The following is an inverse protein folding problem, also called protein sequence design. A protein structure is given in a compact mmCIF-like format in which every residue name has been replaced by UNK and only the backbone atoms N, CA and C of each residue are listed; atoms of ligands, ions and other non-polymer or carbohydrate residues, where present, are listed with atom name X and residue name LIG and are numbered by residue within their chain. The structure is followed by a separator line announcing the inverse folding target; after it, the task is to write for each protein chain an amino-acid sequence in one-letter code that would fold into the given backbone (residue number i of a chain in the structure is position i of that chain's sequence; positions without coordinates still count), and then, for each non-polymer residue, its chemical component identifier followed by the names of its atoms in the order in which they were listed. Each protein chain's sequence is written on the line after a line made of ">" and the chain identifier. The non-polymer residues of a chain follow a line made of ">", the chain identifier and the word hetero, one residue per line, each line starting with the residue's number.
data_IF_479212909427
#
_entry.id   IF_479212909427
#
_cell.length_a   1.000
_cell.length_b   1.000
_cell.length_c   1.000
_cell.angle_alpha   90.00
_cell.angle_beta   90.00
_cell.angle_gamma   90.00
#
_symmetry.space_group_name_H-M   'P 1'
#
loop_
_entity.id
_entity.type
_entity.pdbx_description
1 polymer ?
#
# COMPACT_ATOMS: atom_id res chain seq x y z
N UNK A 1 -14.75 -31.68 -27.12
CA UNK A 1 -15.37 -31.92 -26.56
C UNK A 1 -15.42 -30.62 -25.44
N UNK A 2 -16.26 -29.56 -25.07
CA UNK A 2 -16.00 -29.02 -24.11
C UNK A 2 -17.05 -29.25 -22.98
N UNK A 3 -16.09 -29.72 -21.67
CA UNK A 3 -16.94 -30.60 -20.56
C UNK A 3 -17.47 -29.00 -20.28
N UNK A 4 -18.71 -29.50 -19.47
CA UNK A 4 -19.53 -28.64 -18.82
C UNK A 4 -18.58 -28.31 -17.25
N UNK A 5 -17.96 -27.41 -16.64
CA UNK A 5 -17.50 -26.87 -15.19
C UNK A 5 -18.31 -27.78 -14.47
N UNK A 6 -17.66 -28.84 -13.33
CA UNK A 6 -18.82 -29.45 -12.81
C UNK A 6 -18.44 -28.30 -11.76
N UNK A 7 -19.53 -28.04 -11.41
CA UNK A 7 -19.82 -27.28 -10.15
C UNK A 7 -20.32 -27.51 -8.75
N UNK A 8 -19.13 -28.37 -8.05
CA UNK A 8 -19.12 -28.75 -6.64
C UNK A 8 -19.84 -27.68 -5.83
N UNK A 9 -20.98 -28.40 -4.69
CA UNK A 9 -21.29 -26.89 -4.16
C UNK A 9 -20.01 -26.85 -2.96
N UNK A 10 -20.23 -25.44 -2.58
CA UNK A 10 -18.96 -24.94 -1.70
C UNK A 10 -19.22 -25.80 -0.44
N UNK A 11 -17.57 -26.26 -0.14
CA UNK A 11 -17.43 -26.97 1.02
C UNK A 11 -18.26 -28.45 1.29
N UNK A 12 -18.30 -28.81 -0.04
CA UNK A 12 -18.53 -30.46 -0.20
C UNK A 12 -17.14 -31.02 0.05
N UNK A 13 -17.14 -32.22 0.29
CA UNK A 13 -16.32 -32.91 0.53
C UNK A 13 -15.03 -32.82 -1.41
N UNK A 14 -16.12 -33.12 -2.26
CA UNK A 14 -15.84 -33.31 -3.34
C UNK A 14 -15.26 -31.70 -4.20
N UNK A 15 -16.14 -30.70 -3.44
CA UNK A 15 -15.35 -29.21 -3.99
C UNK A 15 -13.99 -29.45 -2.89
N UNK A 16 -13.59 -29.77 -1.47
CA UNK A 16 -12.80 -29.69 -1.02
C UNK A 16 -11.46 -30.62 -1.78
N UNK A 17 -11.74 -31.55 -2.13
CA UNK A 17 -10.57 -32.53 -2.81
C UNK A 17 -10.20 -31.76 -4.08
N UNK A 18 -11.01 -31.45 -4.82
CA UNK A 18 -10.97 -29.97 -5.97
C UNK A 18 -9.94 -29.14 -5.65
N UNK A 19 -10.38 -28.31 -4.55
CA UNK A 19 -9.85 -26.79 -4.54
C UNK A 19 -7.99 -27.74 -3.75
N UNK A 20 -8.07 -28.49 -3.12
CA UNK A 20 -6.09 -28.84 -2.96
C UNK A 20 -5.71 -29.76 -4.11
N UNK A 21 -6.21 -30.48 -4.99
CA UNK A 21 -5.79 -30.60 -6.38
C UNK A 21 -5.17 -29.09 -7.18
N UNK A 22 -5.97 -28.20 -7.19
CA UNK A 22 -5.93 -26.94 -8.13
C UNK A 22 -5.00 -25.68 -7.21
N UNK A 23 -4.67 -25.75 -6.00
CA UNK A 23 -3.86 -25.67 -5.19
C UNK A 23 -2.71 -26.06 -5.33
N UNK A 24 -2.72 -27.60 -5.16
CA UNK A 24 -1.16 -28.42 -5.45
C UNK A 24 -0.38 -28.47 -6.94
N UNK A 25 -1.70 -28.20 -8.13
CA UNK A 25 -1.24 -27.67 -9.59
C UNK A 25 -0.55 -26.21 -9.49
N UNK A 26 -1.20 -25.61 -9.17
CA UNK A 26 -0.76 -23.86 -9.39
C UNK A 26 1.14 -24.20 -9.22
N UNK A 27 1.79 -23.91 -10.81
CA UNK A 27 3.04 -23.81 -9.92
C UNK A 27 3.09 -22.92 -9.11
N UNK A 28 4.38 -23.33 -8.43
CA UNK A 28 4.96 -21.86 -7.06
C UNK A 28 5.87 -21.34 -7.86
N UNK A 29 5.33 -19.53 -7.23
CA UNK A 29 5.62 -18.95 -7.81
C UNK A 29 6.99 -18.54 -7.76
N UNK A 30 7.87 -19.02 -7.08
CA UNK A 30 9.07 -20.07 -6.39
C UNK A 30 9.49 -20.98 -6.56
N UNK A 31 10.66 -20.96 -7.04
CA UNK A 31 11.49 -22.52 -6.86
C UNK A 31 12.11 -22.73 -5.68
N UNK A 32 12.59 -23.82 -5.27
CA UNK A 32 12.82 -24.37 -4.01
C UNK A 32 14.02 -23.94 -3.94
N UNK A 33 14.86 -23.51 -4.55
CA UNK A 33 16.21 -22.52 -4.13
C UNK A 33 15.96 -20.89 -3.87
N UNK A 34 15.13 -20.37 -4.11
CA UNK A 34 14.50 -19.19 -4.55
C UNK A 34 13.90 -18.83 -2.91
N UNK A 35 13.26 -19.66 -2.07
CA UNK A 35 12.78 -19.99 -1.00
C UNK A 35 13.56 -20.46 0.12
N UNK A 36 14.92 -20.86 0.03
CA UNK A 36 16.38 -21.25 0.70
C UNK A 36 16.95 -19.57 0.95
N UNK A 37 16.72 -19.06 -0.22
CA UNK A 37 17.34 -18.20 -0.29
C UNK A 37 17.00 -16.96 0.75
N UNK A 38 15.64 -16.68 0.28
CA UNK A 38 14.62 -15.68 1.00
C UNK A 38 14.49 -16.00 2.93
N UNK A 39 14.30 -17.58 2.51
CA UNK A 39 14.54 -17.78 4.52
C UNK A 39 16.08 -17.12 4.89
N UNK A 40 17.34 -17.84 4.23
CA UNK A 40 18.39 -17.25 4.56
C UNK A 40 18.63 -16.06 4.34
N UNK A 41 18.10 -15.05 4.03
CA UNK A 41 18.19 -13.19 3.25
C UNK A 41 17.44 -13.06 4.88
N UNK A 42 16.43 -13.68 5.85
CA UNK A 42 15.56 -14.00 6.58
C UNK A 42 14.30 -12.25 6.62
N UNK A 43 13.77 -11.94 6.98
CA UNK A 43 13.00 -10.90 7.32
C UNK A 43 13.84 -9.71 6.67
N UNK A 44 13.29 -9.29 5.24
CA UNK A 44 13.61 -7.65 4.68
C UNK A 44 13.62 -6.39 5.61
N UNK A 45 14.44 -6.27 5.76
CA UNK A 45 14.36 -4.82 6.75
C UNK A 45 13.51 -3.44 6.19
N UNK A 46 13.06 -3.71 4.91
CA UNK A 46 12.20 -2.79 4.29
C UNK A 46 11.35 -2.31 5.37
N UNK A 47 11.51 -0.91 5.64
CA UNK A 47 11.20 -0.22 6.58
C UNK A 47 10.01 0.50 5.08
N UNK A 48 9.25 0.07 5.02
CA UNK A 48 8.24 0.58 3.93
C UNK A 48 8.01 1.76 4.83
N UNK A 49 7.71 2.63 3.88
CA UNK A 49 7.56 4.25 4.23
C UNK A 49 6.15 4.68 3.26
N UNK A 50 5.49 5.18 4.16
CA UNK A 50 3.97 5.89 3.14
C UNK A 50 4.61 7.65 3.43
N UNK A 51 3.83 8.19 1.96
CA UNK A 51 3.74 9.33 1.89
C UNK A 51 2.56 9.91 2.59
N UNK A 52 2.62 11.01 3.39
CA UNK A 52 1.20 11.93 4.04
C UNK A 52 1.72 13.28 3.94
N UNK A 53 0.72 13.44 2.83
CA UNK A 53 0.74 15.29 2.99
C UNK A 53 0.53 16.08 3.63
N UNK A 54 1.08 17.09 3.86
CA UNK A 54 0.61 18.44 4.96
C UNK A 54 -0.49 19.01 4.78
N UNK A 55 -1.40 18.39 4.91
CA UNK A 55 -2.74 18.93 4.47
C UNK A 55 -4.27 18.22 5.70
N UNK A 56 -5.37 19.18 5.95
CA UNK A 56 -6.10 18.11 6.55
C UNK A 56 -5.96 18.33 7.85
N UNK A 57 -6.06 17.32 8.28
CA UNK A 57 -5.74 17.05 10.08
C UNK A 57 -3.63 17.12 10.18
N UNK A 58 -3.54 16.94 9.43
CA UNK A 58 -2.22 16.84 9.20
C UNK A 58 -1.58 18.01 8.59
N UNK A 59 -1.38 19.21 8.97
CA UNK A 59 -1.39 20.19 8.22
C UNK A 59 0.33 20.66 8.43
N UNK A 60 1.14 20.00 10.08
CA UNK A 60 2.42 20.38 10.49
C UNK A 60 3.05 18.76 10.40
N UNK A 61 4.33 18.77 10.46
CA UNK A 61 5.12 17.34 10.35
C UNK A 61 5.09 17.18 12.33
N UNK A 62 5.27 17.83 13.24
CA UNK A 62 4.93 17.36 14.62
C UNK A 62 3.41 16.97 14.71
N UNK A 63 2.49 17.04 13.88
CA UNK A 63 1.11 16.64 14.18
C UNK A 63 0.93 15.43 13.52
N UNK A 64 2.52 14.65 12.52
CA UNK A 64 2.63 13.30 12.13
C UNK A 64 3.32 12.81 13.37
N UNK A 65 4.22 13.30 13.90
CA UNK A 65 4.76 12.58 15.27
C UNK A 65 4.48 12.41 16.21
N UNK A 66 3.27 12.91 16.90
CA UNK A 66 2.56 13.03 17.49
C UNK A 66 1.54 11.48 17.54
N UNK A 67 0.84 12.07 16.71
CA UNK A 67 0.11 11.06 16.31
C UNK A 67 0.08 9.27 15.43
N UNK A 68 1.20 9.65 14.75
CA UNK A 68 1.92 8.15 14.56
C UNK A 68 2.56 7.25 15.46
N UNK A 69 3.33 8.36 16.61
CA UNK A 69 3.72 7.91 17.66
C UNK A 69 5.18 7.80 17.19
N UNK A 70 5.66 8.33 16.37
CA UNK A 70 7.22 8.54 15.89
C UNK A 70 8.13 9.57 16.69
N UNK A 71 9.51 8.86 16.99
CA UNK A 71 10.61 9.47 18.19
C UNK A 71 10.85 10.64 17.44
N UNK A 72 10.63 10.67 16.20
CA UNK A 72 11.46 12.38 15.64
C UNK A 72 10.88 12.59 14.69
N UNK A 73 10.66 14.11 14.77
CA UNK A 73 9.57 14.40 13.72
C UNK A 73 9.85 14.46 12.26
N UNK A 74 9.10 13.51 11.44
CA UNK A 74 9.52 13.53 10.00
C UNK A 74 9.94 14.61 9.22
N UNK A 75 10.96 14.56 8.20
CA UNK A 75 11.05 15.07 7.46
C UNK A 75 10.13 15.50 6.55
N UNK A 76 10.24 17.30 6.33
CA UNK A 76 9.45 17.61 4.90
C UNK A 76 10.16 17.79 4.11
N UNK A 77 9.16 16.85 2.54
CA UNK A 77 9.31 17.09 1.69
C UNK A 77 8.64 17.59 0.25
N UNK A 78 8.92 18.09 -0.78
CA UNK A 78 7.89 18.67 -1.78
C UNK A 78 8.18 17.69 -2.86
N UNK A 79 6.71 17.58 -3.61
CA UNK A 79 6.51 16.71 -4.76
C UNK A 79 5.43 17.41 -5.60
N UNK A 80 4.96 17.20 -6.92
CA UNK A 80 4.52 17.60 -7.80
C UNK A 80 3.30 16.26 -7.72
N UNK A 81 2.14 16.40 -7.47
CA UNK A 81 0.46 16.27 -7.41
C UNK A 81 0.84 15.40 -9.34
N UNK A 82 0.09 14.12 -8.83
CA UNK A 82 -0.53 13.97 -10.98
C UNK A 82 -1.73 13.62 -10.35
N UNK A 83 -2.58 14.13 -11.61
CA UNK A 83 -3.95 14.02 -11.80
C UNK A 83 -4.19 12.41 -12.17
N UNK A 84 -5.31 11.74 -11.31
CA UNK A 84 -5.47 10.56 -11.31
C UNK A 84 -5.96 10.04 -12.50
N UNK A 85 -7.07 10.76 -13.10
CA UNK A 85 -7.52 10.68 -14.75
C UNK A 85 -8.18 11.92 -15.31
N UNK A 86 -7.43 11.77 -16.79
CA UNK A 86 -8.41 12.74 -17.71
C UNK A 86 -9.03 13.70 -17.21
N UNK A 87 -9.07 14.78 -15.89
CA UNK A 87 -9.47 15.80 -15.58
C UNK A 87 -8.82 17.13 -16.33
N UNK A 88 -9.35 18.16 -17.00
CA UNK A 88 -9.55 19.32 -18.04
C UNK A 88 -7.92 19.66 -17.75
N UNK A 89 -7.30 20.06 -19.25
CA UNK A 89 -5.76 20.54 -18.58
C UNK A 89 -5.41 21.61 -17.79
N UNK A 90 -6.59 21.98 -17.21
CA UNK A 90 -6.52 23.24 -16.32
C UNK A 90 -6.37 22.17 -14.55
N UNK A 91 -6.46 21.51 -14.30
CA UNK A 91 -6.01 20.75 -12.86
C UNK A 91 -4.62 20.52 -13.13
N UNK A 92 -3.89 21.61 -12.71
CA UNK A 92 -2.52 22.46 -12.18
C UNK A 92 -1.39 21.30 -11.51
N UNK A 93 -0.63 20.77 -12.42
CA UNK A 93 0.32 19.92 -11.14
C UNK A 93 0.46 21.09 -10.26
N UNK A 94 0.38 20.76 -8.63
CA UNK A 94 0.32 21.75 -7.83
C UNK A 94 1.66 20.74 -6.74
N UNK A 95 2.80 21.89 -6.42
CA UNK A 95 4.00 21.42 -5.60
C UNK A 95 3.22 21.40 -4.35
N UNK A 96 3.16 20.00 -3.36
CA UNK A 96 2.71 19.97 -2.29
C UNK A 96 4.08 19.68 -1.27
N UNK A 97 3.72 19.89 -0.13
CA UNK A 97 4.40 19.44 0.73
C UNK A 97 3.89 18.04 1.53
N UNK A 98 5.10 16.94 1.86
CA UNK A 98 4.66 15.76 2.82
C UNK A 98 5.48 15.23 3.40
N UNK A 99 5.37 14.03 4.31
CA UNK A 99 6.31 13.73 5.01
C UNK A 99 6.79 12.05 4.59
N UNK A 100 7.34 11.77 5.02
CA UNK A 100 7.40 9.65 4.91
C UNK A 100 7.56 9.37 5.96
N UNK A 101 6.29 8.55 5.95
CA UNK A 101 5.79 8.06 7.66
C UNK A 101 5.95 6.67 7.55
N UNK A 102 6.99 6.26 8.48
CA UNK A 102 7.47 4.85 8.61
C UNK A 102 5.69 3.79 8.56
N UNK A 103 6.48 2.60 8.32
CA UNK A 103 4.98 1.63 7.81
C UNK A 103 3.80 1.59 9.31
N UNK A 104 5.08 1.39 10.17
CA UNK A 104 3.96 1.30 11.52
C UNK A 104 3.68 2.58 12.33
N UNK A 105 4.33 3.70 11.95
CA UNK A 105 3.74 5.41 12.10
C UNK A 105 2.18 5.18 11.57
N UNK A 106 2.06 5.06 10.42
CA UNK A 106 1.49 4.85 9.21
C UNK A 106 0.00 4.32 9.58
N UNK A 107 0.25 2.86 10.00
CA UNK A 107 -0.23 1.66 10.61
C UNK A 107 -1.65 2.73 11.68
N UNK A 108 -0.83 3.41 12.58
CA UNK A 108 -1.30 3.63 13.47
C UNK A 108 -2.53 4.79 13.11
N UNK A 109 -1.77 5.38 12.09
CA UNK A 109 -2.72 6.92 11.67
C UNK A 109 -3.84 6.42 10.63
N UNK A 110 -3.53 5.12 10.13
CA UNK A 110 -4.42 4.49 9.74
C UNK A 110 -6.02 3.97 10.65
N UNK A 111 -5.71 3.11 11.96
CA UNK A 111 -6.26 2.45 12.57
C UNK A 111 -7.07 4.09 13.44
N UNK A 112 -6.45 4.81 13.93
CA UNK A 112 -7.56 6.40 14.22
C UNK A 112 -8.23 6.60 13.48
N UNK A 113 -8.02 7.19 12.15
CA UNK A 113 -8.84 8.24 11.10
C UNK A 113 -9.64 7.18 10.10
N UNK A 114 -10.32 7.20 9.95
CA UNK A 114 -11.21 6.57 8.91
C UNK A 114 -11.11 7.52 7.46
N UNK A 115 -11.15 8.69 7.30
CA UNK A 115 -11.36 9.68 6.52
C UNK A 115 -10.26 9.58 5.83
N UNK A 116 -9.74 8.98 4.98
CA UNK A 116 -8.59 9.19 4.09
C UNK A 116 -8.76 9.43 2.83
N UNK A 117 -8.29 10.48 2.07
CA UNK A 117 -8.42 10.95 0.88
C UNK A 117 -6.94 10.12 0.32
N UNK A 118 -7.06 9.56 -1.09
CA UNK A 118 -5.94 9.32 -1.99
C UNK A 118 -5.76 10.46 -3.02
N UNK A 119 -4.25 10.71 -3.27
CA UNK A 119 -3.88 11.53 -3.99
C UNK A 119 -2.09 11.22 -4.34
N UNK A 120 -2.34 11.06 -5.75
CA UNK A 120 -1.17 10.54 -6.58
C UNK A 120 0.27 11.83 -6.13
N UNK A 121 1.17 11.45 -5.82
CA UNK A 121 2.51 12.32 -5.96
C UNK A 121 3.84 11.79 -6.92
N UNK A 122 4.78 12.65 -7.78
CA UNK A 122 5.72 12.38 -8.47
C UNK A 122 6.93 12.33 -7.62
N UNK A 123 7.46 10.95 -6.91
CA UNK A 123 8.29 11.08 -5.85
C UNK A 123 9.24 10.23 -6.36
N UNK A 124 10.98 10.60 -6.86
CA UNK A 124 11.73 10.20 -7.90
C UNK A 124 11.76 9.25 -9.04
N UNK A 125 10.89 10.41 -9.85
CA UNK A 125 9.86 9.98 -11.57
C UNK A 125 9.23 8.48 -11.29
N UNK A 126 8.65 8.22 -10.16
CA UNK A 126 7.62 7.32 -9.73
C UNK A 126 6.33 7.56 -8.97
N UNK A 127 5.37 7.12 -9.90
CA UNK A 127 3.45 7.68 -9.30
C UNK A 127 3.93 6.78 -8.14
N UNK A 128 3.45 7.72 -6.56
CA UNK A 128 3.43 7.14 -5.49
C UNK A 128 1.90 8.08 -5.02
N UNK A 129 1.17 6.84 -4.45
CA UNK A 129 0.02 6.79 -3.86
C UNK A 129 0.34 7.51 -2.36
N UNK A 130 0.08 8.43 -2.33
CA UNK A 130 -0.09 9.55 -0.86
C UNK A 130 -1.48 9.81 0.04
N UNK A 131 -1.56 10.45 1.04
CA UNK A 131 -2.54 10.14 1.79
C UNK A 131 -2.62 11.71 2.39
N UNK A 132 -4.09 12.23 2.70
CA UNK A 132 -4.57 13.42 3.50
C UNK A 132 -5.32 12.48 4.37
N UNK A 133 -5.50 12.88 5.76
CA UNK A 133 -6.41 12.98 6.79
C UNK A 133 -6.99 14.04 7.04
N UNK A 134 -8.37 13.54 7.61
CA UNK A 134 -9.60 14.33 7.97
C UNK A 134 -9.87 14.00 9.13
N UNK A 135 -10.72 14.52 9.76
CA UNK A 135 -11.35 14.86 10.82
C UNK A 135 -12.47 13.98 10.88
#
# INVERSE_FOLDING_TARGET
>A
MDLDPVEYPVNSPQWRREITRLKAEKPDRYKPKQWEEARRRGPSEWRWEAPVLLRGLFDTPEKIQEHAGLSEVPKVQSAQTVPDSLIHPADKLETVQYCMVDGNGYCRLRERYQNIKLTTLLIDGENRASHIFYP
#
